data_IF_559761168144
#
_entry.id   IF_559761168144
#
_cell.length_a   1.000
_cell.length_b   1.000
_cell.length_c   1.000
_cell.angle_alpha   90.00
_cell.angle_beta   90.00
_cell.angle_gamma   90.00
#
_symmetry.space_group_name_H-M   'P 1'
#
loop_
_entity.id
_entity.type
_entity.pdbx_description
1 polymer ?
#
# COMPACT_ATOMS: atom_id res chain seq x y z
N UNK A 1 -47.44 46.39 -2.00
CA UNK A 1 -46.62 45.12 -2.65
C UNK A 1 -47.40 44.17 -1.49
N UNK A 2 -47.32 43.35 -1.12
CA UNK A 2 -47.68 42.43 -0.18
C UNK A 2 -45.86 40.97 -0.41
N UNK A 3 -45.36 41.30 0.73
CA UNK A 3 -44.21 40.38 0.58
C UNK A 3 -44.45 38.99 0.92
N UNK A 4 -44.75 37.99 0.23
CA UNK A 4 -45.46 36.97 1.32
C UNK A 4 -43.88 35.79 1.28
N UNK A 5 -43.87 36.08 2.80
CA UNK A 5 -42.77 35.48 3.02
C UNK A 5 -43.33 34.09 3.47
N UNK A 6 -42.35 32.99 2.97
CA UNK A 6 -43.12 31.69 2.94
C UNK A 6 -42.25 31.29 4.39
N UNK A 7 -43.13 30.72 5.45
CA UNK A 7 -42.74 30.76 6.82
C UNK A 7 -42.13 28.98 6.60
N UNK A 8 -40.64 28.97 6.87
CA UNK A 8 -39.91 27.71 6.71
C UNK A 8 -40.38 26.84 8.23
N UNK A 9 -40.94 25.76 7.80
CA UNK A 9 -40.94 25.06 9.21
C UNK A 9 -39.84 24.77 9.65
N UNK A 10 -39.23 24.71 10.72
CA UNK A 10 -37.85 24.50 11.30
C UNK A 10 -38.34 23.48 12.57
N UNK A 11 -37.43 22.25 12.86
CA UNK A 11 -37.59 21.41 13.16
C UNK A 11 -36.44 21.16 14.05
N UNK A 12 -36.34 20.62 15.24
CA UNK A 12 -35.17 20.52 16.54
C UNK A 12 -34.96 18.88 16.76
N UNK A 13 -33.97 18.55 16.64
CA UNK A 13 -33.56 17.18 17.22
C UNK A 13 -32.70 17.10 18.04
N UNK A 14 -32.63 16.32 18.78
CA UNK A 14 -31.33 15.99 20.08
C UNK A 14 -30.63 14.35 19.80
N UNK A 15 -29.10 14.08 19.82
CA UNK A 15 -28.56 13.37 19.46
C UNK A 15 -28.13 12.66 20.08
N UNK A 16 -27.68 11.76 20.57
CA UNK A 16 -26.32 11.30 21.58
C UNK A 16 -25.45 10.54 20.80
N UNK A 17 -23.84 11.09 21.26
CA UNK A 17 -22.82 11.02 20.18
C UNK A 17 -22.25 9.86 21.17
N UNK A 18 -21.19 9.09 20.39
CA UNK A 18 -20.46 7.79 21.12
C UNK A 18 -19.18 7.68 20.48
N UNK A 19 -17.73 7.88 20.95
CA UNK A 19 -17.36 7.32 20.75
C UNK A 19 -17.25 5.59 20.32
N UNK A 20 -16.51 5.31 19.44
CA UNK A 20 -16.47 4.03 18.50
C UNK A 20 -16.26 2.87 19.94
N UNK A 21 -15.57 2.79 20.96
CA UNK A 21 -15.64 2.02 21.89
C UNK A 21 -16.78 2.08 22.74
N UNK A 22 -17.67 2.84 22.59
CA UNK A 22 -18.96 3.05 23.71
C UNK A 22 -20.14 2.31 22.82
N UNK A 23 -19.50 1.75 21.24
CA UNK A 23 -20.75 1.60 20.44
C UNK A 23 -21.03 0.07 21.34
N UNK A 24 -22.32 -0.66 21.00
CA UNK A 24 -22.76 -1.94 20.64
C UNK A 24 -21.60 -2.73 19.64
N UNK A 25 -21.74 -4.04 20.02
CA UNK A 25 -21.02 -4.96 18.32
C UNK A 25 -22.02 -4.27 17.36
N UNK A 26 -23.24 -4.45 17.22
CA UNK A 26 -23.98 -4.42 15.75
C UNK A 26 -23.58 -2.82 15.46
N UNK A 27 -23.37 -1.75 16.18
CA UNK A 27 -22.93 -0.80 15.62
C UNK A 27 -21.64 -0.55 15.78
N UNK A 28 -21.05 -0.90 16.19
CA UNK A 28 -19.14 -1.10 15.65
C UNK A 28 -18.85 -1.80 14.14
N UNK A 29 -19.78 -3.17 14.40
CA UNK A 29 -19.42 -3.50 12.68
C UNK A 29 -20.02 -2.70 11.78
N UNK A 30 -20.93 -1.83 11.96
CA UNK A 30 -21.50 -1.10 10.57
C UNK A 30 -20.96 0.13 10.50
N UNK A 31 -20.30 0.66 11.63
CA UNK A 31 -18.90 2.02 11.47
C UNK A 31 -17.93 1.00 10.91
N UNK A 32 -17.26 0.00 11.21
CA UNK A 32 -16.39 -0.57 10.79
C UNK A 32 -16.63 -0.84 8.95
N UNK A 33 -17.60 -1.86 8.76
CA UNK A 33 -18.24 -1.38 7.77
C UNK A 33 -18.26 -0.33 6.24
N UNK A 34 -18.90 0.57 7.31
CA UNK A 34 -19.03 1.98 6.47
C UNK A 34 -18.19 2.81 6.30
N UNK A 35 -16.62 2.20 7.13
CA UNK A 35 -15.28 2.72 7.00
C UNK A 35 -14.30 1.83 6.52
N UNK A 36 -14.44 1.07 5.74
CA UNK A 36 -13.45 -0.25 5.36
C UNK A 36 -12.08 0.47 4.79
N UNK A 37 -12.68 1.71 3.81
CA UNK A 37 -11.53 2.30 3.19
C UNK A 37 -10.53 3.29 4.35
N UNK A 38 -11.28 3.58 5.41
CA UNK A 38 -10.54 4.64 5.74
C UNK A 38 -9.13 4.69 5.93
N UNK A 39 -8.40 3.69 6.23
CA UNK A 39 -6.59 3.78 6.13
C UNK A 39 -6.42 3.70 4.60
N UNK A 40 -7.13 3.50 3.69
CA UNK A 40 -6.47 3.30 2.23
C UNK A 40 -7.11 4.50 1.71
N UNK A 41 -7.41 5.16 2.04
CA UNK A 41 -8.33 6.63 1.10
C UNK A 41 -7.03 7.32 0.12
N UNK A 42 -5.87 7.43 0.88
CA UNK A 42 -4.97 8.29 0.27
C UNK A 42 -3.29 7.93 0.57
N UNK A 43 -2.78 7.49 -0.54
CA UNK A 43 -0.96 7.49 -0.16
C UNK A 43 -0.63 6.64 0.84
N UNK A 44 -1.35 5.55 1.18
CA UNK A 44 -0.62 4.05 2.17
C UNK A 44 0.34 3.62 1.41
N UNK A 45 0.48 3.10 -0.09
CA UNK A 45 1.52 2.89 -0.21
C UNK A 45 3.01 3.66 -0.16
N UNK A 46 2.74 4.95 -0.14
CA UNK A 46 3.99 5.52 -0.64
C UNK A 46 5.12 5.21 -0.29
N UNK A 47 5.23 4.96 1.50
CA UNK A 47 6.32 4.05 1.94
C UNK A 47 6.81 3.18 1.11
N UNK A 48 5.94 2.29 0.76
CA UNK A 48 6.51 1.15 -0.53
C UNK A 48 7.19 1.40 -1.72
N UNK A 49 6.23 2.85 -2.20
CA UNK A 49 7.59 3.43 -3.70
C UNK A 49 8.59 4.16 -3.50
N UNK A 50 9.06 4.41 -1.94
CA UNK A 50 9.83 4.88 -1.41
C UNK A 50 11.17 3.86 -1.21
N UNK A 51 10.44 2.31 -0.59
CA UNK A 51 11.25 1.41 -0.58
C UNK A 51 12.04 0.61 -1.76
N UNK A 52 10.87 0.49 -2.98
CA UNK A 52 11.41 -0.04 -4.05
C UNK A 52 12.31 1.27 -4.85
N UNK A 53 12.46 2.67 -4.31
CA UNK A 53 13.61 3.49 -5.03
C UNK A 53 14.57 3.39 -4.70
N UNK A 54 14.77 3.19 -3.35
CA UNK A 54 15.88 3.27 -2.83
C UNK A 54 16.26 1.89 -3.05
N UNK A 55 15.90 0.99 -2.82
CA UNK A 55 16.39 -0.59 -3.86
C UNK A 55 16.75 -0.22 -5.09
N UNK A 56 16.64 0.70 -5.72
CA UNK A 56 16.69 0.86 -7.14
C UNK A 56 15.41 0.61 -7.91
N UNK A 57 14.46 0.52 -7.81
CA UNK A 57 13.23 0.14 -9.00
C UNK A 57 12.45 1.22 -8.63
N UNK A 58 11.73 1.60 -9.77
CA UNK A 58 10.33 2.44 -10.42
C UNK A 58 9.24 1.45 -10.83
N UNK A 59 8.44 1.51 -9.04
CA UNK A 59 7.04 0.98 -9.27
C UNK A 59 6.17 1.98 -10.38
N UNK A 60 6.17 1.71 -11.34
CA UNK A 60 4.83 1.93 -12.64
C UNK A 60 3.33 2.35 -12.54
N UNK A 61 2.84 1.04 -11.54
CA UNK A 61 1.25 1.36 -11.41
C UNK A 61 1.47 -0.09 -10.51
N UNK A 62 0.28 -0.34 -10.02
CA UNK A 62 -0.14 -1.74 -9.84
C UNK A 62 -1.91 -1.78 -9.21
N UNK A 63 -2.45 -2.80 -8.97
CA UNK A 63 -3.78 -3.29 -9.21
C UNK A 63 -3.43 -4.69 -8.10
N UNK A 64 -4.39 -4.61 -7.33
CA UNK A 64 -4.64 -5.12 -5.98
C UNK A 64 -5.88 -6.13 -6.10
N UNK A 65 -7.00 -5.56 -6.89
CA UNK A 65 -8.06 -5.96 -7.49
C UNK A 65 -8.28 -7.16 -8.32
N UNK A 66 -9.06 -6.97 -9.35
CA UNK A 66 -8.92 -8.33 -10.38
C UNK A 66 -7.90 -8.08 -11.60
N UNK A 67 -7.28 -7.29 -11.42
CA UNK A 67 -5.94 -7.01 -12.32
C UNK A 67 -4.62 -7.85 -11.77
N UNK A 68 -4.65 -7.69 -10.68
CA UNK A 68 -3.84 -8.65 -9.34
C UNK A 68 -2.54 -8.23 -10.12
N UNK A 69 -1.67 -6.84 -10.42
CA UNK A 69 0.03 -7.03 -10.62
C UNK A 69 0.13 -5.81 -9.94
N UNK A 70 1.79 -5.98 -10.13
CA UNK A 70 2.48 -5.05 -9.71
C UNK A 70 3.84 -4.55 -11.06
N UNK A 71 3.82 -3.29 -11.60
CA UNK A 71 4.62 -3.14 -12.51
C UNK A 71 6.08 -2.61 -12.33
N UNK A 72 7.02 -2.89 -12.89
CA UNK A 72 8.40 -2.10 -11.78
C UNK A 72 9.69 -2.10 -13.16
N UNK A 73 10.33 -1.09 -13.07
CA UNK A 73 11.53 -1.05 -13.87
C UNK A 73 12.61 -1.01 -13.40
N UNK A 74 13.82 -1.20 -13.58
CA UNK A 74 15.07 -1.12 -13.32
C UNK A 74 15.41 0.90 -12.94
N UNK A 75 15.83 1.13 -12.43
CA UNK A 75 16.03 2.43 -12.09
C UNK A 75 17.44 2.77 -12.66
N UNK A 76 18.63 1.91 -12.68
CA UNK A 76 19.66 1.58 -12.84
C UNK A 76 20.02 0.41 -13.67
N UNK A 77 20.23 -0.39 -12.68
CA UNK A 77 20.28 -2.02 -14.11
C UNK A 77 19.64 -3.13 -12.76
N UNK A 78 19.74 -4.31 -12.71
CA UNK A 78 19.87 -5.62 -11.89
C UNK A 78 20.65 -5.75 -10.96
N UNK A 79 21.78 -5.50 -11.19
CA UNK A 79 23.01 -5.47 -10.15
C UNK A 79 22.99 -4.69 -9.12
N UNK A 80 23.23 -3.51 -10.12
CA UNK A 80 22.44 -2.11 -8.60
C UNK A 80 21.58 -2.33 -7.45
N UNK A 81 20.10 -2.67 -8.38
CA UNK A 81 19.25 -3.07 -7.69
C UNK A 81 19.35 -4.28 -6.77
N UNK A 82 20.15 -5.94 -6.81
CA UNK A 82 20.68 -6.64 -5.96
C UNK A 82 21.80 -6.17 -5.35
N UNK A 83 22.61 -4.88 -5.69
CA UNK A 83 23.09 -4.60 -4.37
C UNK A 83 22.61 -3.92 -2.97
N UNK A 84 21.60 -3.06 -3.65
CA UNK A 84 21.10 -2.14 -2.82
C UNK A 84 19.88 -2.89 -1.85
N UNK A 85 19.25 -3.59 -2.76
CA UNK A 85 18.42 -5.12 -1.53
C UNK A 85 19.04 -5.30 -0.56
N UNK A 86 20.54 -6.09 -0.69
CA UNK A 86 21.91 -6.52 0.24
C UNK A 86 22.06 -5.78 1.09
N UNK A 87 22.32 -4.08 0.77
CA UNK A 87 22.42 -3.44 1.90
C UNK A 87 21.28 -3.29 2.92
N UNK A 88 19.90 -2.90 2.09
CA UNK A 88 18.91 -2.19 3.08
C UNK A 88 18.22 -2.92 3.66
N UNK A 89 17.42 -4.28 2.63
CA UNK A 89 16.44 -5.30 3.22
C UNK A 89 16.87 -6.18 4.12
N UNK A 90 15.80 -6.33 5.25
CA UNK A 90 15.96 -7.81 6.36
C UNK A 90 16.87 -8.63 5.21
N UNK A 91 17.31 -9.62 6.34
CA UNK A 91 17.32 -11.34 5.40
C UNK A 91 15.84 -12.10 5.10
N UNK A 92 15.32 -11.72 6.17
CA UNK A 92 13.91 -12.59 5.86
C UNK A 92 12.72 -11.83 4.69
N UNK A 93 13.11 -11.14 4.15
CA UNK A 93 12.18 -10.13 3.03
C UNK A 93 12.23 -11.04 1.73
N UNK A 94 11.07 -11.48 1.28
CA UNK A 94 11.13 -11.77 -0.29
C UNK A 94 12.01 -11.32 -1.02
N UNK A 95 11.86 -9.85 -1.20
CA UNK A 95 12.94 -9.35 -1.85
C UNK A 95 14.68 -9.84 -1.83
N UNK A 96 14.37 -9.70 -0.65
CA UNK A 96 16.12 -10.63 -0.34
C UNK A 96 16.18 -12.15 -1.09
N UNK A 97 14.93 -12.71 -0.59
CA UNK A 97 15.38 -14.24 -1.52
C UNK A 97 15.38 -14.62 -2.75
N UNK A 98 14.23 -13.54 -3.23
CA UNK A 98 14.46 -13.36 -4.60
C UNK A 98 15.89 -12.59 -5.18
N UNK A 99 16.76 -11.47 -4.48
CA UNK A 99 17.88 -11.13 -4.94
C UNK A 99 18.82 -12.35 -5.06
N UNK A 100 18.22 -13.34 -3.58
CA UNK A 100 19.67 -14.37 -3.39
C UNK A 100 19.73 -15.55 -4.27
N UNK A 101 18.51 -15.89 -4.97
CA UNK A 101 18.32 -16.57 -6.07
C UNK A 101 18.72 -15.75 -7.90
N UNK A 102 18.70 -14.67 -7.74
CA UNK A 102 19.19 -14.00 -8.96
C UNK A 102 20.44 -13.64 -8.92
N UNK A 103 21.60 -13.70 -7.81
CA UNK A 103 23.09 -13.98 -7.99
C UNK A 103 23.55 -15.34 -7.81
N UNK A 104 22.95 -16.17 -7.38
CA UNK A 104 23.23 -17.87 -7.56
C UNK A 104 22.90 -18.32 -9.33
N UNK A 105 21.78 -17.86 -9.78
CA UNK A 105 21.71 -18.16 -11.34
C UNK A 105 22.91 -17.45 -12.14
N UNK A 106 23.20 -16.07 -12.12
CA UNK A 106 24.01 -15.23 -12.67
C UNK A 106 24.90 -15.97 -12.35
N UNK A 107 25.74 -15.81 -11.11
CA UNK A 107 26.93 -16.43 -10.98
C UNK A 107 27.46 -17.92 -11.51
N UNK A 108 25.77 -18.84 -11.30
CA UNK A 108 26.44 -20.13 -12.03
C UNK A 108 26.59 -19.78 -13.42
N UNK A 109 25.58 -19.23 -14.06
CA UNK A 109 25.88 -18.78 -15.93
C UNK A 109 27.51 -18.13 -16.13
N UNK A 110 27.99 -16.94 -15.46
CA UNK A 110 28.95 -16.82 -15.56
C UNK A 110 30.36 -17.58 -15.52
N UNK A 111 30.07 -18.07 -14.10
CA UNK A 111 31.31 -19.50 -13.83
C UNK A 111 31.34 -20.37 -14.50
N UNK A 112 30.13 -21.08 -15.14
CA UNK A 112 30.45 -22.01 -15.94
C UNK A 112 30.27 -21.94 -17.39
N UNK A 113 30.39 -21.02 -18.05
CA UNK A 113 30.42 -20.35 -19.54
C UNK A 113 31.70 -20.91 -19.95
N UNK A 114 31.82 -21.40 -21.19
CA UNK A 114 32.97 -21.96 -21.50
C UNK A 114 33.76 -20.68 -22.38
N UNK A 115 35.60 -20.88 -22.23
CA UNK A 115 36.14 -20.01 -22.44
C UNK A 115 37.17 -20.24 -23.30
N UNK A 116 38.03 -19.59 -24.23
CA UNK A 116 39.35 -19.33 -25.34
C UNK A 116 40.36 -19.93 -24.54
N UNK A 117 41.41 -20.12 -25.32
CA UNK A 117 42.75 -20.77 -24.85
C UNK A 117 43.45 -19.44 -24.10
N UNK A 118 42.74 -18.51 -24.45
CA UNK A 118 43.00 -16.79 -23.87
C UNK A 118 42.26 -16.74 -22.85
N UNK A 119 41.27 -17.79 -21.97
CA UNK A 119 40.70 -17.03 -20.99
C UNK A 119 39.45 -16.10 -21.49
N UNK A 120 38.67 -15.72 -22.69
CA UNK A 120 37.71 -14.74 -22.96
C UNK A 120 36.31 -15.90 -23.49
N UNK A 121 35.29 -15.32 -22.93
CA UNK A 121 34.33 -15.82 -22.96
C UNK A 121 33.99 -16.69 -24.52
N UNK A 122 33.63 -17.86 -24.57
CA UNK A 122 33.13 -18.42 -26.23
C UNK A 122 31.71 -17.79 -25.90
N UNK A 123 31.85 -17.34 -27.33
CA UNK A 123 30.36 -16.75 -27.66
C UNK A 123 29.30 -16.25 -26.83
N UNK A 124 30.22 -14.66 -26.55
CA UNK A 124 29.95 -14.08 -25.29
C UNK A 124 28.24 -13.36 -25.76
N UNK A 125 27.97 -13.55 -26.86
CA UNK A 125 26.62 -12.91 -27.46
C UNK A 125 25.50 -13.80 -26.89
N UNK A 126 26.04 -15.02 -26.91
CA UNK A 126 24.74 -15.63 -26.08
C UNK A 126 25.01 -15.88 -25.06
N UNK A 127 25.92 -15.45 -24.13
CA UNK A 127 26.48 -15.26 -22.83
C UNK A 127 25.21 -14.13 -22.25
N UNK A 128 25.39 -12.89 -23.06
CA UNK A 128 24.68 -11.92 -22.78
C UNK A 128 23.47 -12.01 -23.29
N UNK A 129 23.01 -12.81 -23.75
CA UNK A 129 21.22 -12.92 -23.65
C UNK A 129 20.71 -13.58 -22.84
N UNK A 130 22.39 -14.79 -22.37
CA UNK A 130 21.33 -15.73 -21.31
C UNK A 130 21.54 -14.80 -20.11
N UNK A 131 22.29 -13.49 -19.67
CA UNK A 131 21.98 -12.87 -18.51
C UNK A 131 20.71 -11.60 -18.79
N UNK A 132 20.35 -11.23 -20.08
CA UNK A 132 19.57 -10.33 -20.27
C UNK A 132 18.16 -11.13 -19.85
N UNK A 133 17.78 -12.65 -20.02
CA UNK A 133 16.92 -13.06 -19.63
C UNK A 133 17.01 -13.41 -17.58
N UNK A 134 18.18 -13.94 -17.24
CA UNK A 134 18.36 -13.45 -15.59
C UNK A 134 18.18 -12.66 -15.30
N UNK A 135 18.01 -11.25 -15.51
CA UNK A 135 18.03 -9.67 -15.24
C UNK A 135 16.08 -9.58 -15.54
N UNK A 136 15.73 -10.29 -16.86
CA UNK A 136 14.43 -9.95 -17.05
C UNK A 136 13.53 -11.26 -15.83
N UNK A 137 13.85 -11.82 -15.20
CA UNK A 137 12.88 -12.93 -14.57
C UNK A 137 13.38 -12.29 -13.35
N UNK A 138 14.28 -11.84 -12.71
CA UNK A 138 14.63 -11.25 -11.96
C UNK A 138 13.64 -9.87 -11.34
N UNK A 139 13.39 -8.72 -12.73
CA UNK A 139 12.46 -7.78 -12.47
C UNK A 139 11.10 -8.27 -12.23
N UNK A 140 10.89 -9.41 -12.89
CA UNK A 140 9.29 -10.17 -12.64
C UNK A 140 9.49 -10.63 -11.06
N UNK A 141 10.53 -11.26 -10.57
CA UNK A 141 10.38 -11.55 -9.48
C UNK A 141 10.16 -10.80 -7.96
N UNK A 142 11.06 -9.72 -8.59
CA UNK A 142 10.67 -8.33 -7.66
C UNK A 142 9.02 -7.88 -7.44
N UNK A 143 9.04 -7.32 -9.01
CA UNK A 143 7.55 -7.15 -8.89
C UNK A 143 6.63 -8.15 -8.27
N UNK A 144 6.66 -9.24 -8.53
CA UNK A 144 5.87 -9.91 -7.54
C UNK A 144 5.53 -9.97 -5.90
N UNK A 145 7.23 -9.50 -5.51
CA UNK A 145 7.54 -9.40 -4.23
C UNK A 145 7.32 -8.05 -3.73
N UNK A 146 6.96 -7.04 -4.60
CA UNK A 146 6.27 -5.65 -4.37
C UNK A 146 4.97 -6.30 -4.20
N UNK A 147 4.13 -6.75 -5.85
CA UNK A 147 2.63 -6.80 -5.04
C UNK A 147 2.45 -7.82 -3.84
N UNK A 148 3.09 -8.61 -3.53
CA UNK A 148 2.79 -9.19 -2.10
C UNK A 148 2.99 -8.22 -0.97
N UNK A 149 3.44 -7.43 -1.11
CA UNK A 149 3.76 -6.20 -0.01
C UNK A 149 2.88 -5.44 0.29
N UNK A 150 2.44 -5.22 -0.96
CA UNK A 150 1.56 -4.33 -1.15
C UNK A 150 -0.06 -4.70 -0.96
N UNK A 151 -0.29 -5.55 -1.20
CA UNK A 151 -1.16 -7.19 -0.46
C UNK A 151 -1.60 -6.93 0.86
N UNK A 152 -0.46 -7.18 1.46
CA UNK A 152 -0.15 -8.14 2.82
C UNK A 152 -0.43 -6.25 3.57
N UNK A 153 -0.03 -5.36 3.46
CA UNK A 153 0.16 -3.76 3.72
C UNK A 153 -1.80 -3.60 3.36
N UNK A 154 -2.34 -3.34 2.91
CA UNK A 154 -3.51 -3.41 2.23
C UNK A 154 -4.66 -3.89 3.12
N UNK A 155 -4.02 -5.24 3.36
CA UNK A 155 -4.90 -6.39 4.67
C UNK A 155 -4.63 -5.54 6.26
N UNK A 156 -3.82 -5.38 6.07
CA UNK A 156 -3.26 -4.58 7.54
C UNK A 156 -3.99 -3.61 8.05
N UNK A 157 -3.92 -2.37 6.85
CA UNK A 157 -4.48 -0.97 6.91
C UNK A 157 -6.46 -1.17 6.99
N UNK A 158 -6.57 -2.51 6.55
CA UNK A 158 -8.11 -2.45 6.27
C UNK A 158 -8.74 -3.67 7.19
N UNK A 159 -7.54 -4.06 8.40
CA UNK A 159 -8.08 -4.87 9.26
C UNK A 159 -9.42 -4.02 10.14
N UNK A 160 -10.35 -4.90 10.62
CA UNK A 160 -11.23 -4.20 11.65
C UNK A 160 -10.09 -3.44 12.26
N UNK A 161 -9.52 -4.42 13.02
CA UNK A 161 -8.26 -3.92 14.21
C UNK A 161 -7.84 -2.08 14.37
N UNK A 162 -7.35 -2.41 12.92
CA UNK A 162 -6.55 -0.86 12.01
C UNK A 162 -7.45 0.16 12.02
N UNK A 163 -8.58 -0.35 11.46
CA UNK A 163 -9.92 0.63 11.36
C UNK A 163 -10.18 1.03 12.80
N UNK A 164 -10.43 0.03 13.88
CA UNK A 164 -10.90 0.88 15.21
C UNK A 164 -10.01 1.75 15.98
N UNK A 165 -8.55 1.34 16.01
CA UNK A 165 -7.79 1.74 16.38
C UNK A 165 -7.43 3.05 15.56
N UNK A 166 -7.77 3.60 14.03
CA UNK A 166 -7.72 4.79 13.55
C UNK A 166 -9.07 6.26 13.75
N UNK A 167 -9.70 5.34 13.89
CA UNK A 167 -11.11 5.78 14.28
C UNK A 167 -11.07 6.32 15.70
N UNK A 168 -10.67 5.63 16.67
CA UNK A 168 -10.53 5.75 18.49
C UNK A 168 -9.48 7.44 18.47
N UNK A 169 -8.30 6.66 17.16
CA UNK A 169 -7.36 8.26 17.83
C UNK A 169 -7.62 9.38 16.84
N UNK A 170 -8.74 9.09 16.19
CA UNK A 170 -9.16 10.49 15.70
C UNK A 170 -10.38 10.99 16.02
N UNK A 171 -10.79 9.89 17.57
CA UNK A 171 -12.16 10.69 18.24
C UNK A 171 -13.42 10.80 16.99
N UNK A 172 -13.46 9.90 16.51
CA UNK A 172 -14.65 10.35 15.80
C UNK A 172 -15.60 9.70 16.52
N UNK A 173 -16.88 10.72 16.05
CA UNK A 173 -18.07 10.47 16.95
C UNK A 173 -19.34 9.93 15.99
N UNK A 174 -20.11 8.81 16.59
CA UNK A 174 -21.23 7.85 16.21
C UNK A 174 -22.52 7.90 16.39
N UNK A 175 -23.90 8.26 16.25
CA UNK A 175 -24.88 7.52 16.91
C UNK A 175 -24.83 6.05 16.64
N UNK A 176 -25.87 5.80 17.92
CA UNK A 176 -26.08 4.77 18.77
C UNK A 176 -26.26 3.79 17.81
N UNK A 177 -26.74 3.75 16.26
CA UNK A 177 -26.90 2.70 15.23
C UNK A 177 -25.03 2.58 15.12
N UNK A 178 -24.18 3.65 14.68
CA UNK A 178 -22.97 3.44 14.34
C UNK A 178 -22.61 4.12 12.82
N UNK A 179 -23.23 5.50 12.90
CA UNK A 179 -23.21 6.40 11.77
C UNK A 179 -22.52 7.37 12.39
N UNK A 180 -21.57 7.67 11.11
CA UNK A 180 -20.49 8.55 11.67
C UNK A 180 -21.11 9.68 11.64
N UNK A 181 -20.89 10.07 12.83
CA UNK A 181 -21.52 12.05 13.62
C UNK A 181 -20.95 13.42 13.44
N UNK A 182 -19.55 13.06 13.12
CA UNK A 182 -18.41 13.77 13.38
C UNK A 182 -18.84 15.34 12.38
N UNK A 183 -19.59 15.71 10.95
CA UNK A 183 -20.22 16.57 10.61
C UNK A 183 -21.44 17.36 11.80
N UNK A 184 -22.30 16.58 12.09
CA UNK A 184 -23.38 17.25 12.97
C UNK A 184 -22.60 17.28 14.68
N UNK A 185 -21.48 16.93 14.75
CA UNK A 185 -20.72 17.62 15.98
C UNK A 185 -20.32 19.00 15.84
N UNK A 186 -19.27 19.05 14.61
CA UNK A 186 -19.02 20.18 13.97
C UNK A 186 -19.63 21.61 13.63
N UNK A 187 -21.17 20.59 13.45
CA UNK A 187 -22.20 21.81 13.37
C UNK A 187 -23.17 22.45 15.01
N UNK A 188 -22.62 21.49 15.59
CA UNK A 188 -23.62 21.60 16.88
C UNK A 188 -21.98 23.20 17.58
N UNK A 189 -20.69 22.77 17.18
CA UNK A 189 -19.56 23.64 17.70
C UNK A 189 -19.99 24.92 17.38
N UNK A 190 -20.16 25.19 15.77
CA UNK A 190 -19.91 26.49 14.80
C UNK A 190 -21.57 27.02 15.45
N UNK A 191 -22.49 26.54 15.73
CA UNK A 191 -23.73 27.23 16.47
C UNK A 191 -23.55 28.01 17.82
N UNK A 192 -22.69 26.79 18.92
CA UNK A 192 -22.91 27.57 20.29
C UNK A 192 -21.45 28.47 20.26
N UNK A 193 -20.47 28.64 19.76
CA UNK A 193 -19.81 29.73 19.28
C UNK A 193 -20.75 31.25 18.60
N UNK A 194 -21.88 30.91 17.86
CA UNK A 194 -22.06 31.66 17.22
C UNK A 194 -23.49 32.73 18.67
N UNK A 195 -23.38 31.70 19.81
CA UNK A 195 -24.76 32.64 20.47
C UNK A 195 -23.53 33.09 21.90
#
# INVERSE_FOLDING_TARGET
MKTHFKTCAMKTIQLNLYHFSELNERAQKKALADNQDFNVNNNWWDWIYDDAEEAGLKITGFDLDRACYCNAQFIHDAIYTATQVRLNHGEKTETMQVTTAFWERRDHAVNTWRRDEIGEFENAEELDTTLDSIEEDYLKAMSLAYLRLLDKVYDELTSDEAIAESLTANEYWFTADGSTANRLDKLAEELTQQN
#
